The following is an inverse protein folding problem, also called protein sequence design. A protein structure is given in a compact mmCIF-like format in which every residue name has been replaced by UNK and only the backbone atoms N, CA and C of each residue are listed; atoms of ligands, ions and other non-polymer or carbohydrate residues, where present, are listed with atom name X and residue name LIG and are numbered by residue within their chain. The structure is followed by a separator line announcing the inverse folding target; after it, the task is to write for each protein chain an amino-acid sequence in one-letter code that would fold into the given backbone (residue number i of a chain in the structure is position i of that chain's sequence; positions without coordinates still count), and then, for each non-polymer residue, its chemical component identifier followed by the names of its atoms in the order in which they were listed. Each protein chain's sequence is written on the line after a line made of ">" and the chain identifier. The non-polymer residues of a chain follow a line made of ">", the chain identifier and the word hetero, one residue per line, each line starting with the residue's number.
data_IF_718686903110
#
_entry.id   IF_718686903110
#
_cell.length_a   1.000
_cell.length_b   1.000
_cell.length_c   1.000
_cell.angle_alpha   90.00
_cell.angle_beta   90.00
_cell.angle_gamma   90.00
#
_symmetry.space_group_name_H-M   'P 1'
#
loop_
_entity.id
_entity.type
_entity.pdbx_description
1 polymer ?
#
# COMPACT_ATOMS: atom_id res chain seq x y z
N UNK A 1 7.55 -11.01 50.71
CA UNK A 1 8.64 -9.90 49.56
C UNK A 1 9.20 -10.38 48.56
N UNK A 2 8.53 -10.51 47.38
CA UNK A 2 7.21 -9.48 46.51
C UNK A 2 6.59 -10.83 45.95
N UNK A 3 5.32 -10.30 45.89
CA UNK A 3 4.66 -11.06 44.36
C UNK A 3 4.93 -10.81 42.99
N UNK A 4 4.39 -11.83 42.68
CA UNK A 4 4.05 -12.03 41.00
C UNK A 4 4.16 -11.25 39.89
N UNK A 5 4.47 -10.66 38.86
CA UNK A 5 4.29 -10.38 37.66
C UNK A 5 4.26 -10.73 36.68
N UNK A 6 3.65 -12.35 35.87
CA UNK A 6 4.12 -12.35 34.82
C UNK A 6 2.95 -11.60 34.01
N UNK A 7 2.84 -10.57 33.10
CA UNK A 7 2.02 -9.95 32.36
C UNK A 7 1.55 -10.83 30.81
N UNK A 8 0.38 -10.83 30.64
CA UNK A 8 -0.06 -12.00 29.18
C UNK A 8 0.07 -11.83 28.21
N UNK A 9 0.37 -12.39 27.35
CA UNK A 9 0.03 -12.44 25.89
C UNK A 9 0.21 -11.50 24.42
N UNK A 10 0.95 -12.04 23.70
CA UNK A 10 0.20 -12.21 22.11
C UNK A 10 1.10 -11.58 21.06
N UNK A 11 1.39 -12.38 20.12
CA UNK A 11 2.23 -12.12 18.91
C UNK A 11 1.15 -11.32 18.19
N UNK A 12 1.48 -9.68 17.87
CA UNK A 12 0.89 -8.42 17.11
C UNK A 12 2.80 -8.17 16.54
N UNK A 13 3.00 -8.89 15.59
CA UNK A 13 3.73 -8.17 14.66
C UNK A 13 3.35 -6.58 14.19
N UNK A 14 3.58 -5.73 15.20
CA UNK A 14 3.32 -4.42 14.41
C UNK A 14 4.21 -4.14 13.65
N UNK A 15 4.48 -4.55 12.63
CA UNK A 15 5.06 -4.23 11.46
C UNK A 15 5.13 -2.35 11.05
N UNK A 16 5.18 -1.98 12.04
CA UNK A 16 5.41 0.00 11.71
C UNK A 16 6.87 -0.28 10.81
N UNK A 17 6.91 -1.10 9.65
CA UNK A 17 7.86 -0.30 9.04
C UNK A 17 8.39 0.84 9.48
N UNK A 18 9.76 1.12 9.69
CA UNK A 18 10.83 1.42 10.15
C UNK A 18 11.40 2.19 8.57
N UNK A 19 10.45 2.65 8.14
CA UNK A 19 10.96 3.00 6.49
C UNK A 19 11.05 4.95 7.08
N UNK A 20 12.31 5.10 6.66
CA UNK A 20 13.43 6.71 6.40
C UNK A 20 11.86 7.58 6.16
N UNK A 21 11.76 8.64 7.12
CA UNK A 21 11.04 9.58 7.24
C UNK A 21 9.74 9.96 5.86
N UNK A 22 9.37 9.03 5.04
CA UNK A 22 8.82 9.04 3.77
C UNK A 22 7.58 8.76 3.63
N UNK A 23 6.45 9.11 3.12
CA UNK A 23 5.16 8.95 3.26
C UNK A 23 4.79 7.76 1.84
N UNK A 24 4.65 6.26 2.36
CA UNK A 24 4.52 5.66 1.29
C UNK A 24 3.54 5.66 0.59
N UNK A 25 4.31 5.09 -0.60
CA UNK A 25 3.17 5.55 -1.97
C UNK A 25 2.57 4.30 -1.96
N UNK A 26 1.28 4.18 -2.30
CA UNK A 26 0.39 3.00 -2.55
C UNK A 26 0.01 3.48 -4.05
N UNK A 27 -0.41 2.32 -5.03
CA UNK A 27 -1.08 2.37 -6.22
C UNK A 27 -2.18 1.42 -6.41
N UNK A 28 -3.39 2.12 -5.98
CA UNK A 28 -4.73 1.07 -6.13
C UNK A 28 -5.12 0.71 -7.55
N UNK A 29 -5.46 -0.46 -7.79
CA UNK A 29 -5.84 -0.50 -9.16
C UNK A 29 -7.35 -1.68 -8.86
N UNK A 30 -8.35 -1.25 -9.36
CA UNK A 30 -9.56 -1.69 -9.28
C UNK A 30 -10.54 -1.06 -10.59
N UNK A 31 -11.29 -1.69 -11.32
CA UNK A 31 -12.32 -1.65 -12.30
C UNK A 31 -13.64 -0.93 -11.64
N UNK A 32 -13.77 -1.17 -11.03
CA UNK A 32 -15.23 -0.80 -10.09
C UNK A 32 -14.84 0.54 -9.51
N UNK A 33 -15.76 1.69 -10.19
CA UNK A 33 -15.62 3.06 -9.41
C UNK A 33 -15.92 3.26 -8.01
N UNK A 34 -16.57 2.24 -7.74
CA UNK A 34 -17.19 2.41 -6.10
C UNK A 34 -16.12 2.12 -5.32
N UNK A 35 -15.47 0.59 -5.32
CA UNK A 35 -14.28 -0.32 -4.90
C UNK A 35 -13.14 1.13 -4.87
N UNK A 36 -12.78 1.55 -5.56
CA UNK A 36 -11.73 2.12 -6.26
C UNK A 36 -11.82 3.38 -5.46
N UNK A 37 -12.83 3.94 -5.11
CA UNK A 37 -13.20 5.38 -4.85
C UNK A 37 -12.98 4.71 -2.69
N UNK A 38 -13.63 3.56 -2.75
CA UNK A 38 -13.71 3.53 -0.92
C UNK A 38 -12.33 3.24 -0.44
N UNK A 39 -11.06 2.31 -1.43
CA UNK A 39 -9.97 2.00 -1.44
C UNK A 39 -8.69 3.07 -0.86
N UNK A 40 -9.30 4.01 -1.88
CA UNK A 40 -8.69 5.46 -2.36
C UNK A 40 -8.87 6.23 -0.53
N UNK A 41 -9.81 6.41 -0.16
CA UNK A 41 -10.49 7.02 0.94
C UNK A 41 -9.89 6.42 1.95
N UNK A 42 -10.18 4.96 2.10
CA UNK A 42 -9.26 4.14 3.07
C UNK A 42 -7.52 4.36 3.29
N UNK A 43 -7.08 3.99 2.47
CA UNK A 43 -5.71 4.43 1.99
C UNK A 43 -5.12 5.78 2.22
N UNK A 44 -5.60 6.96 2.15
CA UNK A 44 -5.38 8.13 2.50
C UNK A 44 -5.82 8.38 3.75
N UNK A 45 -6.69 7.63 4.63
CA UNK A 45 -6.80 8.09 6.05
C UNK A 45 -5.68 7.31 6.79
N UNK A 46 -5.06 6.54 6.00
CA UNK A 46 -4.04 5.68 6.86
C UNK A 46 -2.66 6.02 6.75
N UNK A 47 -2.36 7.58 6.04
CA UNK A 47 -1.56 8.15 5.71
C UNK A 47 -0.46 7.39 4.54
N UNK A 48 -0.92 7.08 3.60
CA UNK A 48 -0.46 6.45 2.72
C UNK A 48 -0.21 7.61 1.56
N UNK A 49 0.35 8.01 0.10
CA UNK A 49 -0.05 8.46 -0.55
C UNK A 49 -0.64 7.46 -1.56
N UNK A 50 -1.69 7.77 -2.03
CA UNK A 50 -2.53 6.86 -3.44
C UNK A 50 -2.85 7.56 -4.43
N UNK A 51 -2.21 7.03 -5.36
CA UNK A 51 -2.30 6.94 -7.10
C UNK A 51 -3.60 5.72 -7.62
N UNK A 52 -4.76 5.73 -7.93
CA UNK A 52 -5.38 4.92 -8.76
C UNK A 52 -5.66 4.87 -9.91
N UNK A 53 -5.54 3.50 -10.50
CA UNK A 53 -5.72 3.09 -12.24
C UNK A 53 -6.82 2.59 -12.15
N UNK A 54 -8.06 2.63 -12.91
CA UNK A 54 -9.00 2.11 -13.54
C UNK A 54 -8.86 0.40 -14.45
N UNK A 55 -8.13 0.18 -14.27
CA UNK A 55 -7.74 -1.15 -14.87
C UNK A 55 -6.06 -1.45 -14.94
N UNK A 56 -5.71 -2.69 -15.10
CA UNK A 56 -4.09 -3.72 -15.34
C UNK A 56 -3.58 -2.46 -16.20
N UNK A 57 -3.75 -2.48 -17.68
CA UNK A 57 -2.81 -1.30 -18.46
C UNK A 57 -2.41 -0.30 -18.28
N UNK A 58 -3.71 0.47 -17.60
CA UNK A 58 -3.14 1.76 -16.80
C UNK A 58 -2.32 1.67 -15.63
N UNK A 59 -2.49 0.51 -15.02
CA UNK A 59 -1.50 0.83 -13.71
C UNK A 59 -0.04 0.38 -14.27
N UNK A 60 -0.12 -0.67 -15.21
CA UNK A 60 1.43 -0.70 -15.95
C UNK A 60 2.26 0.32 -16.28
N UNK A 61 1.10 1.62 -17.46
CA UNK A 61 1.70 2.50 -17.99
C UNK A 61 2.26 3.13 -16.08
N UNK A 62 1.65 3.78 -15.26
CA UNK A 62 2.31 4.22 -13.86
C UNK A 62 3.36 3.58 -13.63
N UNK A 63 2.95 2.36 -13.98
CA UNK A 63 4.79 1.62 -13.69
C UNK A 63 6.18 1.83 -14.60
N UNK A 64 5.74 2.54 -15.74
CA UNK A 64 6.56 2.30 -16.35
C UNK A 64 7.07 0.97 -17.23
N UNK A 65 5.90 0.21 -17.13
CA UNK A 65 6.03 -1.38 -17.37
C UNK A 65 5.40 -1.40 -18.68
N UNK A 66 4.56 -0.68 -19.14
CA UNK A 66 3.88 -0.78 -20.43
C UNK A 66 4.62 0.48 -21.35
N UNK A 67 5.89 -0.41 -22.11
CA UNK A 67 6.35 0.77 -23.10
C UNK A 67 7.24 0.24 -23.71
N UNK A 68 6.99 -0.75 -24.68
CA UNK A 68 8.08 -0.53 -25.88
C UNK A 68 8.90 -2.35 -25.61
N UNK A 69 8.58 -3.22 -26.22
CA UNK A 69 9.18 -4.25 -26.91
C UNK A 69 10.50 -4.18 -28.24
N UNK A 70 11.05 -2.62 -27.77
CA UNK A 70 11.78 -2.16 -29.24
C UNK A 70 12.84 -1.50 -28.97
N UNK A 71 13.90 -2.42 -28.20
CA UNK A 71 15.01 -2.16 -27.73
C UNK A 71 15.53 -2.77 -29.07
N UNK A 72 16.10 -1.99 -29.99
CA UNK A 72 16.92 -2.59 -30.94
C UNK A 72 16.57 -2.98 -32.59
N UNK A 73 16.25 -2.29 -33.56
CA UNK A 73 16.90 -2.97 -34.81
C UNK A 73 16.95 -1.41 -35.33
#
# INVERSE_FOLDING_TARGET
>A
MAAASCSPSSPGSDLKGESDGGELHVLAVDDSVVERMFLERMLKKSEYKVTTAENGTRALEYLGLLGGGEEGL
#
